data_IF_069309910917
#
_entry.id   IF_069309910917
#
_cell.length_a   1.000
_cell.length_b   1.000
_cell.length_c   1.000
_cell.angle_alpha   90.00
_cell.angle_beta   90.00
_cell.angle_gamma   90.00
#
_symmetry.space_group_name_H-M   'P 1'
#
loop_
_entity.id
_entity.type
_entity.pdbx_description
1 polymer ?
#
# COMPACT_ATOMS: atom_id res chain seq x y z
N UNK A 1 -0.27 -41.37 -53.92
CA UNK A 1 -0.87 -42.66 -52.90
C UNK A 1 -2.22 -43.38 -52.99
N UNK A 2 -2.55 -43.52 -54.39
CA UNK A 2 -4.41 -44.18 -54.30
C UNK A 2 -5.14 -43.19 -54.40
N UNK A 3 -4.99 -41.91 -54.10
CA UNK A 3 -6.24 -40.55 -55.09
C UNK A 3 -6.41 -40.67 -56.11
N UNK A 4 -5.29 -41.19 -57.16
CA UNK A 4 -5.51 -41.36 -58.69
C UNK A 4 -4.19 -39.85 -59.26
N UNK A 5 -3.62 -39.10 -58.83
CA UNK A 5 -2.91 -37.91 -58.86
C UNK A 5 -1.65 -38.65 -58.65
N UNK A 6 -0.04 -38.03 -59.35
CA UNK A 6 1.10 -38.80 -58.71
C UNK A 6 1.95 -37.32 -58.72
N UNK A 7 3.03 -37.34 -58.36
CA UNK A 7 3.99 -36.50 -58.55
C UNK A 7 5.07 -36.15 -59.35
N UNK A 8 4.98 -35.00 -60.04
CA UNK A 8 5.34 -34.48 -60.49
C UNK A 8 7.11 -34.11 -60.73
N UNK A 9 7.67 -34.52 -59.56
CA UNK A 9 9.04 -34.77 -59.67
C UNK A 9 9.78 -36.02 -60.00
N UNK A 10 8.70 -36.60 -59.39
CA UNK A 10 9.08 -38.46 -59.24
C UNK A 10 8.29 -39.37 -60.85
N UNK A 11 8.33 -38.91 -61.85
CA UNK A 11 8.24 -39.63 -62.97
C UNK A 11 9.02 -40.72 -64.04
N UNK A 12 8.67 -41.73 -64.10
CA UNK A 12 9.10 -43.05 -65.24
C UNK A 12 8.65 -43.10 -66.88
N UNK A 13 10.08 -42.62 -67.63
CA UNK A 13 9.93 -43.17 -68.78
C UNK A 13 9.42 -44.60 -69.11
N UNK A 14 8.23 -45.06 -69.70
CA UNK A 14 8.04 -46.42 -69.92
C UNK A 14 7.29 -46.74 -70.82
N UNK A 15 6.90 -47.70 -71.58
CA UNK A 15 5.77 -48.02 -72.76
C UNK A 15 4.89 -48.80 -71.36
N UNK A 16 3.40 -48.18 -72.36
CA UNK A 16 2.22 -48.72 -71.61
C UNK A 16 2.41 -50.24 -71.53
N UNK A 17 3.01 -51.29 -71.86
CA UNK A 17 2.97 -52.77 -71.63
C UNK A 17 2.98 -53.04 -70.37
N UNK A 18 1.74 -53.04 -69.50
CA UNK A 18 1.82 -54.04 -68.22
C UNK A 18 2.42 -54.20 -66.84
N UNK A 19 2.32 -52.93 -66.19
CA UNK A 19 2.68 -52.81 -65.20
C UNK A 19 1.85 -52.40 -63.98
N UNK A 20 2.11 -53.85 -62.96
CA UNK A 20 1.13 -53.75 -62.31
C UNK A 20 1.37 -52.90 -61.06
N UNK A 21 1.86 -51.59 -61.18
CA UNK A 21 2.34 -50.78 -60.26
C UNK A 21 1.43 -49.37 -60.26
N UNK A 22 0.57 -48.66 -59.32
CA UNK A 22 -0.21 -47.88 -59.30
C UNK A 22 0.32 -46.08 -59.54
N UNK A 23 1.38 -46.25 -60.81
CA UNK A 23 1.38 -45.12 -61.23
C UNK A 23 0.13 -44.49 -62.35
N UNK A 24 -0.28 -43.36 -61.84
CA UNK A 24 -0.62 -42.41 -62.97
C UNK A 24 -0.38 -41.57 -63.72
N UNK A 25 -1.10 -41.01 -65.01
CA UNK A 25 -1.06 -39.87 -66.09
C UNK A 25 -0.74 -38.71 -65.38
N UNK A 26 -1.80 -38.38 -64.72
CA UNK A 26 -1.97 -37.22 -64.14
C UNK A 26 -0.81 -36.80 -62.95
N UNK A 27 -0.03 -35.63 -63.03
CA UNK A 27 1.17 -35.06 -62.37
C UNK A 27 1.14 -34.12 -61.82
N UNK A 28 -0.26 -33.87 -61.18
CA UNK A 28 -0.50 -32.73 -60.35
C UNK A 28 -0.81 -32.86 -59.00
N UNK A 29 -0.18 -33.74 -58.67
CA UNK A 29 -0.21 -34.30 -57.10
C UNK A 29 0.93 -33.28 -56.67
N UNK A 30 0.43 -32.42 -55.53
CA UNK A 30 1.20 -32.16 -54.80
C UNK A 30 1.95 -32.32 -53.31
N UNK A 31 1.52 -33.66 -53.02
CA UNK A 31 2.20 -34.13 -51.91
C UNK A 31 1.53 -36.32 -52.22
N UNK A 32 1.89 -36.49 -53.28
CA UNK A 32 1.96 -37.96 -53.13
C UNK A 32 2.16 -39.31 -52.05
N UNK A 33 2.10 -38.83 -50.69
CA UNK A 33 2.42 -39.00 -49.66
C UNK A 33 1.16 -39.32 -49.31
N UNK A 34 -0.24 -38.62 -49.38
CA UNK A 34 -1.19 -37.99 -48.84
C UNK A 34 -2.39 -38.10 -49.29
N UNK A 35 -3.10 -38.85 -49.29
CA UNK A 35 -4.13 -39.25 -50.42
C UNK A 35 -5.32 -38.00 -50.33
N UNK A 36 -5.26 -37.50 -48.88
CA UNK A 36 -6.26 -36.14 -48.88
C UNK A 36 -5.50 -34.65 -49.38
N UNK A 37 -4.61 -34.47 -50.11
CA UNK A 37 -3.84 -33.46 -50.57
C UNK A 37 -4.00 -34.07 -52.45
N UNK A 38 -4.99 -33.40 -53.12
CA UNK A 38 -4.91 -33.76 -54.59
C UNK A 38 -5.52 -32.68 -55.17
N UNK A 39 -5.51 -32.91 -56.82
CA UNK A 39 -6.35 -31.72 -57.31
C UNK A 39 -7.57 -31.66 -57.58
N UNK A 40 -8.64 -32.54 -57.01
CA UNK A 40 -10.11 -32.33 -56.49
C UNK A 40 -10.46 -32.83 -54.96
N UNK A 41 -9.48 -32.65 -54.07
CA UNK A 41 -9.40 -32.59 -52.80
C UNK A 41 -10.54 -31.58 -52.19
N UNK A 42 -11.15 -31.47 -51.06
CA UNK A 42 -11.76 -30.17 -50.32
C UNK A 42 -10.71 -29.34 -49.91
N UNK A 43 -10.18 -28.46 -49.88
CA UNK A 43 -9.62 -27.24 -49.09
C UNK A 43 -10.58 -27.19 -47.69
N UNK A 44 -9.26 -27.49 -46.49
CA UNK A 44 -9.90 -27.20 -45.45
C UNK A 44 -8.76 -26.32 -44.31
N UNK A 45 -9.11 -25.76 -42.96
CA UNK A 45 -8.80 -25.22 -42.77
C UNK A 45 -7.68 -25.72 -41.91
N UNK A 46 -6.48 -26.24 -42.10
CA UNK A 46 -4.98 -26.57 -41.60
C UNK A 46 -3.66 -26.34 -42.33
N UNK A 47 -3.51 -25.44 -42.55
CA UNK A 47 -2.32 -24.78 -43.57
C UNK A 47 -1.66 -25.30 -44.40
N UNK A 48 -2.32 -26.22 -45.25
CA UNK A 48 -1.52 -26.70 -46.01
C UNK A 48 -2.59 -26.20 -47.60
N UNK A 49 -1.91 -26.48 -48.52
CA UNK A 49 -2.87 -26.53 -50.01
C UNK A 49 -3.26 -27.81 -50.15
N UNK A 50 -4.93 -27.87 -49.89
CA UNK A 50 -5.09 -29.70 -50.23
C UNK A 50 -5.50 -29.75 -51.46
N UNK A 51 -6.00 -29.30 -52.47
CA UNK A 51 -6.59 -29.17 -53.99
C UNK A 51 -5.46 -28.67 -55.06
N UNK A 52 -3.91 -28.58 -54.55
CA UNK A 52 -3.24 -28.06 -55.06
C UNK A 52 -3.07 -26.39 -56.28
N UNK A 53 -3.53 -26.13 -56.20
CA UNK A 53 -4.25 -24.73 -56.82
C UNK A 53 -3.03 -23.68 -56.13
N UNK A 54 -2.16 -23.97 -55.32
CA UNK A 54 -0.81 -22.73 -55.00
C UNK A 54 -1.82 -21.93 -53.80
N UNK A 55 -2.98 -22.01 -53.61
CA UNK A 55 -3.69 -21.72 -52.93
C UNK A 55 -3.86 -22.07 -51.21
N UNK A 56 -4.35 -21.18 -50.09
CA UNK A 56 -4.11 -22.26 -49.08
C UNK A 56 -5.21 -21.25 -48.29
N UNK A 57 -5.99 -22.06 -47.55
CA UNK A 57 -6.89 -21.86 -46.37
C UNK A 57 -8.08 -20.31 -46.86
N UNK A 58 -7.46 -19.25 -46.12
CA UNK A 58 -8.25 -18.11 -46.04
C UNK A 58 -7.98 -17.38 -47.76
N UNK A 59 -6.90 -17.36 -48.05
CA UNK A 59 -6.45 -17.32 -49.32
C UNK A 59 -6.90 -17.90 -50.45
N UNK A 60 -7.60 -19.26 -50.12
CA UNK A 60 -8.67 -19.81 -51.34
C UNK A 60 -10.24 -19.85 -51.23
N UNK A 61 -10.89 -19.31 -52.27
CA UNK A 61 -11.83 -18.81 -52.63
C UNK A 61 -12.80 -20.27 -52.49
N UNK A 62 -12.13 -21.65 -52.56
CA UNK A 62 -12.92 -22.82 -52.84
C UNK A 62 -12.62 -23.58 -51.62
N UNK A 63 -12.24 -22.82 -50.09
CA UNK A 63 -11.88 -23.27 -48.65
C UNK A 63 -13.91 -23.91 -48.29
N UNK A 64 -13.66 -24.83 -47.92
CA UNK A 64 -14.86 -25.44 -47.36
C UNK A 64 -14.82 -24.62 -45.61
N UNK A 65 -16.59 -24.48 -45.99
CA UNK A 65 -16.83 -23.54 -44.98
C UNK A 65 -16.92 -24.04 -43.33
N UNK A 66 -16.63 -25.58 -42.93
CA UNK A 66 -16.25 -26.49 -42.37
C UNK A 66 -15.17 -26.54 -41.47
N UNK A 67 -14.92 -25.55 -40.21
CA UNK A 67 -13.59 -25.46 -39.86
C UNK A 67 -13.29 -24.14 -39.50
N UNK A 68 -13.89 -23.36 -40.23
CA UNK A 68 -14.35 -21.30 -40.54
C UNK A 68 -14.95 -21.45 -39.22
N UNK A 69 -14.23 -20.28 -38.40
CA UNK A 69 -15.05 -19.57 -37.47
C UNK A 69 -15.21 -18.03 -37.34
N UNK A 70 -16.64 -17.52 -37.11
CA UNK A 70 -16.66 -16.31 -36.94
C UNK A 70 -15.69 -15.40 -35.51
N UNK A 71 -15.01 -14.32 -36.38
CA UNK A 71 -14.16 -13.53 -35.57
C UNK A 71 -14.48 -12.24 -35.47
N UNK A 72 -14.36 -11.47 -34.49
CA UNK A 72 -14.62 -9.68 -34.40
C UNK A 72 -13.41 -8.82 -34.65
N UNK A 73 -13.62 -7.82 -34.99
CA UNK A 73 -13.04 -7.04 -35.45
C UNK A 73 -12.25 -6.10 -33.84
N UNK A 74 -11.54 -6.16 -33.50
CA UNK A 74 -10.38 -4.95 -32.57
C UNK A 74 -9.79 -4.32 -32.73
N UNK A 75 -10.49 -3.19 -33.29
CA UNK A 75 -9.92 -2.03 -33.98
C UNK A 75 -8.83 -1.48 -32.70
N UNK A 76 -9.39 -1.40 -31.69
CA UNK A 76 -8.44 -0.47 -30.60
C UNK A 76 -8.02 -1.26 -30.35
N UNK A 77 -7.60 -2.56 -30.20
CA UNK A 77 -6.48 -3.71 -30.02
C UNK A 77 -6.73 -4.14 -28.12
N UNK A 78 -7.83 -3.78 -27.85
CA UNK A 78 -8.10 -3.90 -26.38
C UNK A 78 -8.23 -5.93 -26.21
N UNK A 79 -8.32 -6.08 -26.92
CA UNK A 79 -8.71 -8.01 -26.79
C UNK A 79 -10.21 -8.44 -26.68
N UNK A 80 -10.67 -7.40 -27.46
CA UNK A 80 -12.43 -7.50 -27.31
C UNK A 80 -12.78 -7.36 -28.90
N UNK A 81 -14.23 -7.39 -29.44
CA UNK A 81 -14.25 -7.92 -30.72
C UNK A 81 -15.47 -7.03 -31.02
N UNK A 82 -16.26 -6.39 -32.03
CA UNK A 82 -17.45 -5.77 -32.27
C UNK A 82 -18.08 -6.85 -33.03
N UNK A 83 -19.29 -6.75 -32.05
CA UNK A 83 -20.25 -8.02 -32.43
C UNK A 83 -21.32 -7.73 -33.77
N UNK A 84 -20.86 -6.32 -34.40
CA UNK A 84 -21.47 -6.18 -35.42
C UNK A 84 -20.62 -6.11 -36.87
N UNK A 85 -19.31 -5.88 -36.44
CA UNK A 85 -18.09 -6.08 -37.78
C UNK A 85 -18.01 -7.87 -37.16
N UNK A 86 -17.99 -8.74 -37.90
CA UNK A 86 -17.61 -9.92 -38.02
C UNK A 86 -16.99 -10.40 -39.73
N UNK A 87 -16.17 -11.40 -39.29
CA UNK A 87 -15.66 -11.92 -40.62
C UNK A 87 -15.43 -13.47 -40.12
N UNK A 88 -15.80 -14.25 -41.43
CA UNK A 88 -15.58 -15.68 -41.46
C UNK A 88 -14.10 -16.00 -41.79
N UNK A 89 -13.33 -16.81 -40.54
CA UNK A 89 -12.07 -17.42 -41.25
C UNK A 89 -11.50 -18.36 -40.37
N UNK A 90 -10.11 -19.14 -41.18
CA UNK A 90 -9.81 -20.22 -40.44
C UNK A 90 -8.88 -19.96 -38.99
N UNK A 91 -8.70 -18.66 -39.07
CA UNK A 91 -7.94 -18.18 -37.81
C UNK A 91 -7.92 -16.59 -37.83
N UNK A 92 -7.77 -16.01 -36.40
CA UNK A 92 -7.90 -14.67 -35.93
C UNK A 92 -7.18 -13.69 -37.00
N UNK A 93 -7.20 -12.46 -37.41
CA UNK A 93 -5.82 -11.78 -37.68
C UNK A 93 -5.52 -12.02 -36.45
N UNK A 94 -4.13 -11.41 -36.13
CA UNK A 94 -3.78 -11.42 -34.93
C UNK A 94 -3.52 -9.68 -34.85
N UNK A 95 -3.99 -8.95 -33.88
CA UNK A 95 -4.34 -7.33 -33.71
C UNK A 95 -5.12 -6.88 -34.43
N UNK A 96 -5.86 -7.64 -35.06
CA UNK A 96 -6.62 -7.32 -35.89
C UNK A 96 -8.51 -7.81 -35.39
N UNK A 97 -8.31 -8.90 -35.23
CA UNK A 97 -9.70 -9.97 -35.10
C UNK A 97 -9.49 -10.39 -33.67
N UNK A 98 -10.65 -11.15 -32.71
CA UNK A 98 -10.78 -11.80 -31.69
C UNK A 98 -11.81 -12.55 -31.65
N UNK A 99 -11.53 -13.96 -30.85
CA UNK A 99 -12.74 -14.92 -30.83
C UNK A 99 -14.44 -14.43 -30.10
N UNK A 100 -14.68 -13.23 -29.77
CA UNK A 100 -15.50 -12.40 -28.68
C UNK A 100 -15.47 -11.60 -28.83
N UNK A 101 -17.29 -11.33 -28.93
CA UNK A 101 -18.48 -10.57 -29.38
C UNK A 101 -18.61 -9.63 -28.67
N UNK A 102 -17.61 -9.40 -27.09
CA UNK A 102 -18.19 -8.45 -26.39
C UNK A 102 -18.21 -7.09 -25.94
N UNK A 103 -17.19 -6.79 -27.35
CA UNK A 103 -17.08 -5.18 -27.58
C UNK A 103 -18.04 -4.44 -27.55
N UNK A 104 -17.97 -3.20 -26.97
CA UNK A 104 -19.23 -2.17 -27.03
C UNK A 104 -19.28 -0.73 -27.43
N UNK A 105 -18.01 -0.75 -28.50
CA UNK A 105 -17.51 0.54 -28.74
C UNK A 105 -15.76 0.33 -29.23
N UNK A 106 -15.94 -0.09 -30.60
CA UNK A 106 -14.57 -0.82 -30.66
C UNK A 106 -13.34 0.25 -31.27
N UNK A 107 -13.83 1.24 -31.00
CA UNK A 107 -13.17 2.41 -30.94
C UNK A 107 -12.21 3.37 -29.90
N UNK A 108 -12.72 2.81 -28.42
CA UNK A 108 -12.59 2.74 -27.13
C UNK A 108 -12.21 1.63 -26.10
N UNK A 109 -10.85 1.08 -26.07
CA UNK A 109 -10.52 0.47 -25.56
C UNK A 109 -10.72 0.19 -24.14
N UNK A 110 -11.02 1.40 -23.63
CA UNK A 110 -11.97 1.09 -21.86
C UNK A 110 -13.35 0.57 -21.77
N UNK A 111 -13.94 0.33 -23.09
CA UNK A 111 -15.53 0.20 -23.31
C UNK A 111 -16.07 -1.11 -23.78
N UNK A 112 -15.20 -2.18 -23.11
CA UNK A 112 -15.54 -4.04 -23.81
C UNK A 112 -16.43 -4.58 -22.73
N UNK A 113 -16.73 -4.42 -21.95
CA UNK A 113 -17.62 -4.46 -20.72
C UNK A 113 -18.59 -3.33 -20.13
N UNK A 114 -20.18 -3.58 -20.56
CA UNK A 114 -21.25 -3.07 -19.63
C UNK A 114 -20.58 -2.61 -17.96
N UNK A 115 -20.33 -1.32 -17.91
CA UNK A 115 -19.92 -0.73 -16.63
C UNK A 115 -20.96 -0.37 -15.94
N UNK A 116 -21.07 -0.28 -14.48
CA UNK A 116 -22.14 0.01 -13.49
C UNK A 116 -22.20 1.82 -13.26
N UNK A 117 -22.71 2.80 -13.92
CA UNK A 117 -22.75 4.20 -13.30
C UNK A 117 -23.70 4.58 -12.57
N UNK A 118 -23.55 5.74 -11.40
CA UNK A 118 -23.90 6.13 -10.07
C UNK A 118 -23.77 7.86 -10.78
N UNK A 119 -24.87 8.52 -10.38
CA UNK A 119 -24.78 10.14 -10.29
C UNK A 119 -23.75 11.20 -9.65
N UNK A 120 -23.29 11.87 -10.72
CA UNK A 120 -21.77 12.53 -10.15
C UNK A 120 -22.37 14.33 -10.86
N UNK A 121 -22.79 14.61 -9.17
CA UNK A 121 -23.78 15.80 -9.56
C UNK A 121 -22.54 17.14 -9.69
N UNK A 122 -21.09 16.77 -9.31
CA UNK A 122 -20.47 18.24 -9.16
C UNK A 122 -19.39 17.96 -10.23
N UNK A 123 -18.75 16.91 -10.91
CA UNK A 123 -18.24 16.43 -11.99
C UNK A 123 -16.67 15.91 -11.75
N UNK A 124 -16.66 15.59 -10.50
CA UNK A 124 -15.33 14.96 -9.91
C UNK A 124 -14.78 13.56 -10.65
N UNK A 125 -15.52 12.87 -11.34
CA UNK A 125 -15.63 11.27 -11.87
C UNK A 125 -16.05 10.40 -10.62
N UNK A 126 -16.34 10.37 -9.12
CA UNK A 126 -16.52 9.64 -8.20
C UNK A 126 -18.07 9.99 -8.32
N UNK A 127 -19.06 9.20 -7.87
CA UNK A 127 -20.10 9.39 -7.40
C UNK A 127 -21.23 8.56 -6.11
N UNK A 128 -22.91 9.32 -6.03
CA UNK A 128 -23.10 9.23 -5.20
C UNK A 128 -23.74 7.53 -5.15
N UNK A 129 -23.60 7.16 -4.15
CA UNK A 129 -24.88 6.04 -3.94
C UNK A 129 -24.51 4.94 -4.68
N UNK A 130 -26.00 4.21 -4.83
CA UNK A 130 -25.91 2.98 -5.70
C UNK A 130 -26.15 2.93 -7.09
N UNK A 131 -25.47 2.19 -7.94
CA UNK A 131 -25.80 2.19 -9.39
C UNK A 131 -26.99 2.21 -10.09
N UNK A 132 -27.22 3.41 -11.08
CA UNK A 132 -28.98 3.58 -11.21
C UNK A 132 -29.03 2.64 -12.73
N UNK A 133 -27.54 2.39 -13.20
CA UNK A 133 -27.71 2.37 -14.65
C UNK A 133 -26.78 1.34 -15.11
N UNK A 134 -26.89 0.18 -15.73
CA UNK A 134 -25.54 -0.94 -16.44
C UNK A 134 -25.60 -0.68 -17.90
N UNK A 135 -24.32 -0.23 -18.57
CA UNK A 135 -24.14 -0.12 -20.06
C UNK A 135 -22.49 0.55 -20.42
N UNK A 136 -22.37 0.56 -21.30
CA UNK A 136 -20.93 0.22 -21.62
C UNK A 136 -20.41 1.52 -21.78
N UNK A 137 -21.03 2.33 -22.84
CA UNK A 137 -20.82 3.97 -22.72
C UNK A 137 -21.23 4.50 -21.32
N UNK A 138 -20.83 5.47 -21.29
CA UNK A 138 -21.20 6.88 -20.24
C UNK A 138 -22.50 7.64 -20.29
N UNK A 139 -23.03 7.07 -20.09
CA UNK A 139 -24.94 7.42 -20.07
C UNK A 139 -24.61 9.10 -20.60
N UNK A 140 -24.00 9.97 -19.46
CA UNK A 140 -24.13 11.20 -20.01
C UNK A 140 -22.86 11.85 -19.03
N UNK A 141 -22.25 13.24 -19.02
CA UNK A 141 -21.58 13.59 -18.19
C UNK A 141 -21.34 14.07 -16.72
N UNK A 142 -22.77 13.72 -16.15
CA UNK A 142 -23.59 13.64 -14.45
C UNK A 142 -23.69 12.21 -14.43
N UNK A 143 -22.39 11.46 -14.81
CA UNK A 143 -22.29 10.19 -14.71
C UNK A 143 -20.61 9.40 -14.18
N UNK A 144 -20.92 8.84 -13.36
CA UNK A 144 -19.31 7.95 -12.80
C UNK A 144 -19.38 6.53 -12.87
N UNK A 145 -18.32 6.06 -13.00
CA UNK A 145 -17.99 4.59 -13.34
C UNK A 145 -18.35 4.33 -11.32
N UNK A 146 -19.24 3.51 -11.23
CA UNK A 146 -19.20 3.27 -9.89
C UNK A 146 -18.05 2.17 -9.51
N UNK A 147 -16.95 2.73 -8.71
CA UNK A 147 -15.70 2.30 -7.82
C UNK A 147 -16.29 1.70 -6.32
N UNK A 148 -15.31 1.31 -5.92
CA UNK A 148 -15.54 0.70 -4.06
C UNK A 148 -15.55 1.72 -3.22
N UNK A 149 -15.53 3.31 -3.28
CA UNK A 149 -15.57 4.77 -2.89
C UNK A 149 -16.71 5.12 -3.01
N UNK A 150 -17.56 5.78 -1.90
CA UNK A 150 -18.41 6.30 -2.61
C UNK A 150 -18.33 8.04 -2.14
N UNK A 151 -18.98 9.32 -3.08
CA UNK A 151 -18.52 10.48 -2.73
C UNK A 151 -19.34 10.89 -1.63
N UNK A 152 -18.50 11.51 -0.68
CA UNK A 152 -19.18 12.27 0.65
C UNK A 152 -19.51 13.48 0.56
N UNK A 153 -19.39 14.37 -0.56
CA UNK A 153 -20.01 15.37 -1.14
C UNK A 153 -20.16 15.64 -2.38
N UNK A 154 -21.37 15.44 -2.54
CA UNK A 154 -22.09 15.37 -3.61
C UNK A 154 -22.31 16.19 -4.50
N UNK A 155 -21.63 17.33 -4.04
CA UNK A 155 -21.83 19.33 -4.45
C UNK A 155 -20.54 19.89 -4.45
N UNK A 156 -19.44 19.21 -4.02
CA UNK A 156 -18.15 19.99 -3.89
C UNK A 156 -16.80 18.91 -4.72
N UNK A 157 -16.41 19.16 -5.88
CA UNK A 157 -15.93 18.58 -6.65
C UNK A 157 -14.26 18.95 -6.54
N UNK A 158 -14.35 19.05 -5.15
CA UNK A 158 -12.65 19.23 -4.56
C UNK A 158 -13.06 17.86 -3.33
N UNK A 159 -13.37 17.25 -2.76
CA UNK A 159 -13.85 16.63 -1.58
C UNK A 159 -14.34 14.95 -2.36
N UNK A 160 -13.56 13.86 -2.48
CA UNK A 160 -14.10 13.06 -3.25
C UNK A 160 -13.09 11.93 -2.46
N UNK A 161 -13.47 10.39 -2.55
CA UNK A 161 -12.48 9.27 -2.33
C UNK A 161 -11.07 9.75 -3.14
N UNK A 162 -10.13 9.99 -2.15
CA UNK A 162 -8.59 10.15 -2.27
C UNK A 162 -8.28 11.18 -2.96
N UNK A 163 -9.17 12.38 -2.78
CA UNK A 163 -8.49 13.68 -3.09
C UNK A 163 -7.48 14.23 -1.79
N UNK A 164 -5.97 14.95 -2.52
CA UNK A 164 -5.79 15.33 -1.91
C UNK A 164 -6.08 16.14 -0.23
N UNK A 165 -5.79 16.18 0.92
CA UNK A 165 -6.31 16.53 2.25
C UNK A 165 -5.30 17.92 2.74
N UNK A 166 -5.71 18.72 3.09
CA UNK A 166 -5.20 19.68 3.64
C UNK A 166 -5.27 20.21 5.09
N UNK A 167 -4.18 19.16 5.88
CA UNK A 167 -3.83 19.35 7.24
C UNK A 167 -4.47 20.39 7.99
N UNK A 168 -5.32 20.50 9.05
CA UNK A 168 -5.69 21.16 9.86
C UNK A 168 -6.70 22.29 8.94
N UNK A 169 -7.40 22.08 8.05
CA UNK A 169 -8.65 22.90 8.04
C UNK A 169 -10.46 21.84 7.98
N UNK A 170 -9.99 20.50 8.61
CA UNK A 170 -11.12 19.79 9.04
C UNK A 170 -12.24 19.52 8.43
N UNK A 171 -11.98 19.69 7.09
CA UNK A 171 -12.61 19.21 5.57
C UNK A 171 -11.51 18.10 5.82
N UNK A 172 -12.23 16.86 5.60
CA UNK A 172 -11.89 15.24 5.47
C UNK A 172 -12.41 15.55 3.90
N UNK A 173 -11.28 15.80 3.09
CA UNK A 173 -11.64 15.86 1.54
C UNK A 173 -11.50 14.80 0.73
N UNK A 174 -10.92 13.59 1.20
CA UNK A 174 -10.61 12.62 0.77
C UNK A 174 -11.48 11.15 1.38
N UNK A 175 -12.56 12.06 1.83
CA UNK A 175 -13.51 10.68 2.28
C UNK A 175 -13.26 9.59 3.48
N UNK A 176 -11.83 9.70 3.85
CA UNK A 176 -11.37 8.24 4.57
C UNK A 176 -11.93 8.64 6.03
N UNK A 177 -12.25 9.62 6.85
CA UNK A 177 -12.47 10.41 7.90
C UNK A 177 -11.72 10.67 8.72
N UNK A 178 -10.28 11.52 8.19
CA UNK A 178 -9.65 12.07 8.92
C UNK A 178 -9.17 13.45 7.98
N UNK A 179 -7.81 14.00 8.71
CA UNK A 179 -7.54 14.86 8.06
C UNK A 179 -6.08 15.04 8.03
N UNK A 180 -5.24 14.60 6.41
CA UNK A 180 -4.00 14.23 6.47
C UNK A 180 -2.85 15.01 7.03
N UNK A 181 -2.70 15.52 8.53
CA UNK A 181 -2.14 15.70 9.45
C UNK A 181 -1.08 14.63 9.45
N UNK A 182 0.01 14.34 9.10
CA UNK A 182 1.16 13.26 9.47
C UNK A 182 1.54 13.59 10.81
N UNK A 183 1.19 14.12 11.74
CA UNK A 183 1.80 14.49 13.24
C UNK A 183 0.97 15.73 13.82
N UNK A 184 0.60 15.56 14.75
CA UNK A 184 0.78 16.23 16.04
C UNK A 184 1.11 17.90 15.97
N UNK A 185 2.54 17.84 15.51
CA UNK A 185 2.82 19.23 15.44
C UNK A 185 2.44 19.64 14.03
N UNK A 186 2.56 19.12 13.01
CA UNK A 186 2.19 19.60 11.55
C UNK A 186 0.58 20.29 11.54
N UNK A 187 -0.50 19.34 12.43
CA UNK A 187 -1.72 19.75 13.07
C UNK A 187 -1.64 21.00 13.92
N UNK A 188 -0.70 21.31 14.77
CA UNK A 188 -0.48 22.47 15.24
C UNK A 188 0.12 23.78 15.23
N UNK A 189 0.77 23.66 13.68
CA UNK A 189 1.28 24.15 12.70
C UNK A 189 0.31 25.08 12.19
N UNK A 190 -0.79 23.80 11.48
CA UNK A 190 -2.04 24.55 10.59
C UNK A 190 -2.99 24.95 11.58
N UNK A 191 -3.14 24.66 12.50
CA UNK A 191 -4.50 25.03 13.30
C UNK A 191 -3.95 25.36 14.70
N UNK A 192 -3.37 26.88 15.05
CA UNK A 192 -2.55 27.22 16.25
C UNK A 192 -3.47 27.62 17.13
N UNK A 193 -5.00 26.95 17.45
CA UNK A 193 -6.07 27.24 18.61
C UNK A 193 -6.49 26.06 18.48
N UNK A 194 -5.41 24.53 18.12
CA UNK A 194 -6.12 23.36 18.36
C UNK A 194 -5.83 23.12 20.10
N UNK A 195 -6.67 22.20 20.15
CA UNK A 195 -6.62 21.95 21.81
C UNK A 195 -6.19 20.42 22.25
N UNK A 196 -5.39 19.96 23.25
CA UNK A 196 -5.18 18.82 23.06
C UNK A 196 -6.07 17.96 23.39
N UNK A 197 -6.14 16.49 22.98
CA UNK A 197 -7.57 15.41 22.59
C UNK A 197 -6.51 14.74 21.59
N UNK A 198 -7.97 13.53 20.90
CA UNK A 198 -7.76 12.45 20.29
C UNK A 198 -7.81 13.32 18.83
N UNK A 199 -6.83 12.98 17.78
CA UNK A 199 -6.71 13.21 16.50
C UNK A 199 -6.69 12.06 15.33
N UNK A 200 -7.58 12.05 14.57
CA UNK A 200 -7.57 11.35 13.51
C UNK A 200 -5.89 12.11 12.29
N UNK A 201 -5.24 11.39 12.41
CA UNK A 201 -3.92 11.44 11.76
C UNK A 201 -3.81 10.38 10.81
N UNK A 202 -3.42 10.93 9.34
CA UNK A 202 -3.56 9.99 8.54
C UNK A 202 -1.32 10.49 7.50
N UNK A 203 -0.85 8.89 7.53
CA UNK A 203 0.57 9.26 6.93
C UNK A 203 0.65 8.37 6.43
N UNK A 204 2.04 7.77 6.35
CA UNK A 204 2.83 6.72 5.69
C UNK A 204 2.67 5.16 6.77
N UNK A 205 2.51 5.35 7.80
CA UNK A 205 1.89 4.11 8.72
C UNK A 205 -0.01 3.67 8.64
N UNK A 206 -0.55 5.07 7.43
CA UNK A 206 -2.25 4.37 7.28
C UNK A 206 -2.43 5.25 8.38
N UNK A 207 -3.79 5.53 8.65
CA UNK A 207 -4.68 6.26 9.26
C UNK A 207 -5.08 5.56 10.87
N UNK A 208 -4.27 6.44 11.53
CA UNK A 208 -4.36 6.68 13.45
C UNK A 208 -5.49 7.35 14.26
N UNK A 209 -5.90 6.65 15.03
CA UNK A 209 -6.09 7.79 15.78
C UNK A 209 -5.28 7.69 16.98
N UNK A 210 -4.82 9.16 17.36
CA UNK A 210 -3.84 9.27 18.26
C UNK A 210 -4.03 10.37 19.60
N UNK A 211 -3.89 10.56 20.49
CA UNK A 211 -3.42 11.90 21.88
C UNK A 211 -2.90 12.62 20.85
N UNK A 212 -3.10 14.04 21.06
CA UNK A 212 -2.17 15.02 20.60
C UNK A 212 -1.98 16.18 22.14
N UNK A 213 -0.91 16.55 22.39
CA UNK A 213 -0.65 17.53 23.26
C UNK A 213 -0.34 18.72 22.84
N UNK A 214 -1.43 19.77 22.35
CA UNK A 214 -1.28 20.99 21.77
C UNK A 214 -1.05 21.91 22.80
N UNK A 215 -1.06 21.95 23.94
CA UNK A 215 -0.52 22.80 25.51
C UNK A 215 0.77 22.66 26.06
N UNK A 216 1.29 21.44 26.38
CA UNK A 216 2.68 21.56 27.08
C UNK A 216 3.54 21.56 26.14
N UNK A 217 4.68 22.66 26.84
CA UNK A 217 5.74 23.13 26.05
C UNK A 217 5.44 23.56 24.39
N UNK A 218 4.69 24.37 24.22
CA UNK A 218 4.28 25.09 22.97
C UNK A 218 3.18 23.81 22.16
N UNK A 219 3.26 23.09 22.76
CA UNK A 219 2.04 21.85 21.72
C UNK A 219 3.11 20.91 21.08
N UNK A 220 2.04 20.32 20.11
CA UNK A 220 2.43 19.82 18.98
C UNK A 220 2.92 17.98 19.42
N UNK A 221 2.76 17.67 20.33
CA UNK A 221 3.46 16.58 21.03
C UNK A 221 2.22 15.35 20.58
N UNK A 222 2.93 14.34 19.74
CA UNK A 222 2.40 13.27 19.30
C UNK A 222 2.41 12.10 20.46
N UNK A 223 1.51 11.55 20.70
CA UNK A 223 1.55 10.34 21.89
C UNK A 223 2.03 9.14 20.89
N UNK A 224 3.23 8.68 20.95
CA UNK A 224 3.44 7.25 20.16
C UNK A 224 4.08 6.31 21.22
N UNK A 225 3.85 5.99 22.80
CA UNK A 225 3.49 5.42 23.25
C UNK A 225 3.26 5.43 24.83
N UNK A 226 2.37 4.49 25.09
CA UNK A 226 1.22 4.55 26.40
C UNK A 226 1.20 3.23 26.58
N UNK A 227 1.11 3.26 28.26
CA UNK A 227 1.38 2.08 28.91
C UNK A 227 0.90 1.92 30.15
N UNK A 228 1.16 0.65 31.05
CA UNK A 228 0.49 0.87 32.64
C UNK A 228 1.78 -0.33 32.80
N UNK A 229 2.19 -0.07 34.11
CA UNK A 229 3.02 -0.63 34.91
C UNK A 229 3.03 -1.85 35.46
N UNK A 230 4.02 -3.42 35.04
CA UNK A 230 5.71 -2.91 34.97
C UNK A 230 5.58 -3.00 32.99
N UNK A 231 6.19 -2.65 32.93
CA UNK A 231 6.14 -2.33 31.09
C UNK A 231 6.99 -3.66 30.41
N UNK A 232 7.07 -3.82 29.60
CA UNK A 232 7.84 -5.02 28.69
C UNK A 232 8.15 -4.73 27.16
N UNK A 233 9.15 -5.69 27.03
CA UNK A 233 10.44 -4.66 26.02
C UNK A 233 9.44 -4.82 24.48
N UNK A 234 8.79 -5.95 24.27
CA UNK A 234 8.33 -6.33 22.90
C UNK A 234 7.65 -5.35 21.83
N UNK A 235 7.77 -5.18 20.99
CA UNK A 235 7.17 -4.40 19.77
C UNK A 235 6.10 -5.51 19.18
N UNK A 236 5.23 -4.52 19.30
CA UNK A 236 3.79 -5.63 18.97
C UNK A 236 2.86 -4.26 18.32
N UNK A 237 2.09 -5.10 17.03
CA UNK A 237 0.89 -4.09 16.44
C UNK A 237 -0.32 -3.29 17.32
N UNK A 238 -0.65 -2.22 16.55
CA UNK A 238 -1.58 -1.16 17.16
C UNK A 238 -2.16 -0.97 18.37
N UNK A 239 -1.83 0.09 19.22
CA UNK A 239 -1.86 0.77 20.44
C UNK A 239 -3.43 1.48 20.71
N UNK A 240 -4.69 0.80 21.18
CA UNK A 240 -5.61 1.54 21.31
C UNK A 240 -5.77 2.59 22.06
N UNK A 241 -4.51 2.44 23.48
CA UNK A 241 -4.72 3.39 24.13
C UNK A 241 -3.43 4.62 23.46
N UNK A 242 -3.14 4.68 22.22
CA UNK A 242 -2.52 5.88 21.81
C UNK A 242 -3.49 6.82 21.51
N UNK A 243 -5.36 6.94 21.99
CA UNK A 243 -6.28 7.98 21.51
C UNK A 243 -6.74 8.09 23.21
N UNK A 244 -5.46 8.28 24.33
CA UNK A 244 -5.89 8.46 25.79
C UNK A 244 -4.63 8.76 26.56
N UNK A 245 -5.14 9.80 27.66
CA UNK A 245 -4.18 9.75 28.70
C UNK A 245 -4.46 8.72 29.59
N UNK A 246 -5.12 7.52 29.44
CA UNK A 246 -5.78 6.57 30.40
C UNK A 246 -5.42 5.52 29.87
N UNK A 247 -4.45 4.87 29.64
CA UNK A 247 -4.26 3.36 28.91
C UNK A 247 -4.98 2.30 29.91
N UNK A 248 -6.10 1.62 29.25
CA UNK A 248 -6.87 0.58 29.88
C UNK A 248 -6.16 -0.58 30.12
N UNK A 249 -4.95 -0.92 29.36
CA UNK A 249 -4.20 -2.35 29.08
C UNK A 249 -3.01 -1.75 29.52
N UNK A 250 -2.15 -3.19 30.52
CA UNK A 250 -0.67 -2.89 30.57
C UNK A 250 -0.49 -3.17 28.94
N UNK A 251 0.38 -2.40 28.83
CA UNK A 251 0.91 -2.44 27.23
C UNK A 251 2.62 -2.75 27.13
N UNK A 252 2.71 -3.87 26.28
CA UNK A 252 4.01 -4.66 26.57
C UNK A 252 4.87 -4.01 25.59
N UNK A 253 4.60 -2.60 24.34
CA UNK A 253 5.01 -2.85 23.31
C UNK A 253 4.58 -1.32 22.81
N UNK A 254 5.78 -0.62 22.63
CA UNK A 254 5.96 0.65 21.85
C UNK A 254 5.58 0.67 20.30
N UNK A 255 5.44 2.04 19.73
CA UNK A 255 4.72 2.12 18.24
C UNK A 255 5.88 1.99 17.36
N UNK A 256 6.12 1.37 16.29
CA UNK A 256 7.07 1.00 15.33
C UNK A 256 6.74 2.55 14.51
N UNK A 257 5.81 2.87 14.32
CA UNK A 257 5.62 4.24 13.35
C UNK A 257 6.05 5.65 13.47
N UNK A 258 6.67 5.44 14.97
CA UNK A 258 7.54 6.63 14.78
C UNK A 258 9.25 7.37 14.19
N UNK A 259 9.20 6.07 13.57
CA UNK A 259 10.51 5.68 12.39
C UNK A 259 10.24 6.90 11.50
N UNK A 260 9.11 6.56 10.96
CA UNK A 260 8.71 7.61 9.56
C UNK A 260 8.53 9.13 9.74
N UNK A 261 8.97 9.50 11.10
CA UNK A 261 8.96 11.12 11.33
C UNK A 261 10.33 11.65 11.37
N UNK A 262 10.91 10.97 12.04
CA UNK A 262 12.14 11.13 12.32
C UNK A 262 13.10 11.11 11.16
N UNK A 263 12.86 12.77 10.47
CA UNK A 263 13.01 12.67 8.94
C UNK A 263 14.58 13.07 9.68
N UNK A 264 16.48 12.46 8.83
CA UNK A 264 17.38 12.54 9.64
C UNK A 264 17.84 12.17 11.26
N UNK A 265 16.97 11.33 12.19
CA UNK A 265 17.10 10.91 13.23
C UNK A 265 17.28 11.77 14.39
N UNK A 266 16.57 12.87 14.50
CA UNK A 266 16.53 13.97 15.39
C UNK A 266 15.39 14.23 15.49
N UNK A 267 14.84 14.80 17.01
CA UNK A 267 13.56 14.76 16.74
C UNK A 267 13.50 14.82 18.30
N UNK A 268 12.59 16.18 18.83
CA UNK A 268 12.25 15.95 20.13
C UNK A 268 11.51 14.88 20.95
N UNK A 269 11.85 14.31 22.14
CA UNK A 269 11.07 13.40 23.02
C UNK A 269 10.98 13.81 24.17
N UNK A 270 9.64 13.57 24.92
CA UNK A 270 9.14 13.80 26.29
C UNK A 270 8.25 12.77 26.94
N UNK A 271 9.21 12.17 27.91
CA UNK A 271 8.98 11.11 29.08
C UNK A 271 7.87 11.77 29.59
N UNK A 272 6.72 10.86 29.85
CA UNK A 272 5.55 11.21 31.04
C UNK A 272 5.73 10.34 31.97
N UNK A 273 4.77 10.10 33.38
CA UNK A 273 4.53 9.18 33.52
C UNK A 273 3.35 9.77 34.77
N UNK A 274 2.69 8.56 35.53
CA UNK A 274 1.69 9.16 36.50
C UNK A 274 2.00 8.09 37.91
N UNK A 275 2.61 8.38 38.68
CA UNK A 275 2.25 7.37 39.66
C UNK A 275 1.22 6.43 40.19
N UNK A 276 -0.06 7.01 40.06
CA UNK A 276 -0.90 6.13 40.22
C UNK A 276 -1.77 6.57 38.74
N UNK A 277 -2.51 5.30 37.91
CA UNK A 277 -2.91 5.44 37.03
C UNK A 277 -4.43 6.32 36.97
N UNK A 278 -4.54 6.89 38.20
CA UNK A 278 -6.04 6.87 38.59
C UNK A 278 -5.75 9.15 38.45
N UNK A 279 -4.66 9.35 38.34
CA UNK A 279 -4.04 10.58 38.63
C UNK A 279 -4.18 11.44 37.22
N UNK A 280 -4.95 12.77 37.43
CA UNK A 280 -5.35 13.53 36.82
C UNK A 280 -4.00 14.06 35.78
N UNK A 281 -2.53 14.25 36.54
CA UNK A 281 -1.27 14.94 36.31
C UNK A 281 -0.43 13.91 35.83
N UNK A 282 0.66 14.50 35.41
CA UNK A 282 2.08 13.43 35.28
C UNK A 282 2.66 13.77 36.50
N UNK A 283 3.44 12.86 37.22
CA UNK A 283 4.18 13.02 38.44
C UNK A 283 5.58 13.24 37.71
N UNK A 284 5.88 13.14 36.37
CA UNK A 284 7.07 13.75 35.58
C UNK A 284 6.67 13.92 34.61
N UNK A 285 7.88 14.81 33.70
CA UNK A 285 7.50 14.80 32.21
C UNK A 285 8.43 16.13 32.15
N UNK A 286 8.69 15.41 31.09
CA UNK A 286 10.26 15.46 30.91
C UNK A 286 10.53 15.95 29.35
N UNK A 287 11.21 16.72 28.72
CA UNK A 287 11.29 16.92 27.54
C UNK A 287 12.55 17.41 26.87
N UNK A 288 13.17 16.30 25.95
CA UNK A 288 14.48 16.18 25.75
C UNK A 288 14.33 17.05 23.90
N UNK A 289 15.49 17.61 23.45
CA UNK A 289 15.11 18.46 22.27
C UNK A 289 16.82 17.96 20.91
N UNK A 290 16.28 17.61 20.24
CA UNK A 290 17.34 17.75 19.00
C UNK A 290 17.68 16.50 19.71
N UNK A 291 16.77 15.13 20.15
CA UNK A 291 17.50 14.21 20.69
C UNK A 291 17.64 13.45 18.90
N UNK A 292 19.41 13.33 19.21
CA UNK A 292 19.55 11.80 17.93
C UNK A 292 20.22 10.71 18.17
N UNK A 293 19.96 10.33 19.34
CA UNK A 293 20.98 9.16 19.59
C UNK A 293 19.72 7.92 20.33
N UNK A 294 18.56 8.22 20.09
CA UNK A 294 18.20 6.98 19.70
C UNK A 294 18.07 6.67 18.38
N UNK A 295 18.78 5.34 18.39
CA UNK A 295 18.55 4.66 17.05
C UNK A 295 17.95 3.63 16.96
N UNK A 296 17.05 2.98 17.75
CA UNK A 296 16.07 1.93 17.33
C UNK A 296 15.18 1.94 18.62
N UNK A 297 14.00 2.16 18.63
CA UNK A 297 12.86 1.97 19.31
C UNK A 297 12.50 0.88 19.03
N UNK A 298 12.45 -0.25 17.68
CA UNK A 298 11.73 -0.54 16.05
C UNK A 298 12.57 -1.67 15.74
N UNK A 299 13.13 -3.25 15.77
CA UNK A 299 13.49 -4.01 14.97
C UNK A 299 12.82 -4.97 15.51
N UNK A 300 11.75 -5.32 16.29
CA UNK A 300 10.84 -6.68 16.71
C UNK A 300 11.32 -7.87 17.05
N UNK A 301 12.29 -7.56 18.09
CA UNK A 301 13.16 -8.17 19.66
C UNK A 301 13.71 -7.46 20.07
N UNK A 302 13.71 -7.96 21.32
CA UNK A 302 13.84 -7.31 22.72
C UNK A 302 15.46 -6.37 22.74
N UNK A 303 16.09 -6.89 21.72
CA UNK A 303 17.44 -6.09 21.52
C UNK A 303 17.60 -5.04 20.63
N UNK A 304 16.34 -4.46 20.42
CA UNK A 304 16.01 -3.44 19.63
C UNK A 304 15.10 -1.98 20.23
N UNK A 305 14.70 -2.11 21.42
CA UNK A 305 13.75 -1.43 22.10
C UNK A 305 14.64 -0.33 22.64
N UNK A 306 16.14 -0.10 22.10
CA UNK A 306 16.75 0.56 23.51
C UNK A 306 17.51 2.15 23.20
N UNK A 307 17.32 2.64 24.11
CA UNK A 307 18.13 3.99 24.09
C UNK A 307 19.77 3.89 24.54
N UNK A 308 20.17 3.04 23.43
CA UNK A 308 21.78 2.52 23.18
C UNK A 308 22.70 3.73 23.03
N UNK A 309 23.37 4.53 24.22
CA UNK A 309 24.65 5.36 23.69
C UNK A 309 25.84 5.05 24.40
N UNK A 310 25.90 3.68 24.44
CA UNK A 310 27.52 3.66 25.11
C UNK A 310 28.00 4.20 26.11
N UNK A 311 27.06 4.05 27.26
CA UNK A 311 27.85 4.74 28.11
C UNK A 311 27.37 6.40 27.92
N UNK A 312 26.47 7.17 27.35
CA UNK A 312 26.62 8.59 27.23
C UNK A 312 27.89 9.13 26.31
N UNK A 313 28.82 7.94 25.60
CA UNK A 313 29.67 8.54 25.12
C UNK A 313 29.63 8.87 23.57
N UNK A 314 29.04 10.01 23.04
CA UNK A 314 28.99 10.79 21.87
C UNK A 314 27.94 11.96 22.31
N UNK A 315 27.09 12.22 23.06
CA UNK A 315 26.43 13.12 23.17
C UNK A 315 27.19 13.98 23.93
N UNK A 316 28.15 14.54 24.02
CA UNK A 316 28.78 16.06 24.65
C UNK A 316 28.64 17.35 23.83
N UNK A 317 27.48 17.70 24.11
CA UNK A 317 26.77 18.29 25.37
C UNK A 317 25.49 17.49 25.56
N UNK A 318 25.37 17.00 26.23
CA UNK A 318 24.23 16.83 26.65
C UNK A 318 22.20 17.69 25.92
N UNK A 319 21.51 16.90 25.53
CA UNK A 319 20.34 17.58 24.89
C UNK A 319 20.40 18.64 25.55
N UNK A 320 19.48 19.60 25.37
CA UNK A 320 18.64 20.71 26.23
C UNK A 320 17.30 19.69 26.37
N UNK A 321 16.89 20.10 27.35
CA UNK A 321 15.68 19.09 28.17
C UNK A 321 15.11 20.66 29.13
N UNK A 322 13.98 20.20 29.78
CA UNK A 322 12.75 20.32 30.16
C UNK A 322 11.64 19.77 30.92
N UNK A 323 12.11 19.98 33.01
CA UNK A 323 10.74 19.79 33.60
C UNK A 323 9.92 20.59 33.14
N UNK A 324 8.76 19.77 32.51
CA UNK A 324 7.28 20.67 32.46
C UNK A 324 6.60 20.84 33.88
N UNK A 325 6.60 20.19 34.71
CA UNK A 325 6.30 19.68 35.94
C UNK A 325 6.19 20.76 36.97
N UNK A 326 8.10 20.96 37.02
CA UNK A 326 8.65 21.94 37.60
C UNK A 326 9.10 23.38 37.29
N UNK A 327 8.46 23.08 36.10
CA UNK A 327 8.94 24.32 35.40
C UNK A 327 10.56 24.78 35.06
N UNK A 328 11.13 24.00 35.13
CA UNK A 328 12.92 24.46 34.84
C UNK A 328 13.76 23.53 33.62
N UNK A 329 14.17 24.54 33.06
CA UNK A 329 14.81 24.16 31.87
C UNK A 329 16.25 24.36 31.56
N UNK A 330 16.90 23.29 31.30
CA UNK A 330 18.57 23.29 30.88
C UNK A 330 18.55 23.65 29.68
N UNK A 331 19.90 24.49 29.06
CA UNK A 331 20.32 24.51 27.74
C UNK A 331 20.99 22.65 27.53
N UNK A 332 21.40 22.42 26.69
CA UNK A 332 22.02 21.76 25.87
C UNK A 332 23.82 21.71 26.86
N UNK A 333 24.56 21.25 27.28
CA UNK A 333 25.70 20.93 27.99
C UNK A 333 25.20 21.11 29.80
N UNK A 334 24.14 22.08 30.07
CA UNK A 334 23.78 21.96 31.53
C UNK A 334 23.63 20.04 31.98
N UNK A 335 24.53 20.05 32.92
CA UNK A 335 23.59 18.87 33.88
C UNK A 335 22.95 19.38 35.04
N UNK A 336 21.84 18.34 35.26
CA UNK A 336 21.41 18.77 36.83
C UNK A 336 22.62 18.37 37.81
N UNK A 337 22.24 18.84 38.60
CA UNK A 337 23.56 18.86 39.55
C UNK A 337 23.64 17.78 39.93
N UNK A 338 24.81 16.51 39.71
CA UNK A 338 25.28 15.42 39.72
C UNK A 338 24.36 14.25 38.85
N UNK A 339 23.95 14.39 37.74
CA UNK A 339 23.75 13.12 36.56
C UNK A 339 24.04 13.44 35.10
N UNK A 340 24.10 12.16 34.78
CA UNK A 340 24.22 12.44 32.78
C UNK A 340 22.77 11.59 32.67
N UNK A 341 22.59 11.85 31.24
CA UNK A 341 21.19 11.07 30.92
C UNK A 341 22.27 10.11 30.40
N UNK A 342 21.68 8.95 30.53
CA UNK A 342 22.43 7.41 30.10
C UNK A 342 20.95 6.19 29.88
N UNK A 343 21.02 5.79 28.94
CA UNK A 343 20.00 5.02 28.77
C UNK A 343 20.95 3.30 28.65
N UNK A 344 20.45 2.52 28.51
CA UNK A 344 20.62 0.65 28.64
C UNK A 344 22.31 0.64 27.95
N UNK A 345 23.02 -0.15 29.08
CA UNK A 345 24.35 -0.57 28.52
C UNK A 345 24.70 -1.20 27.79
N UNK A 346 23.34 -2.13 26.86
CA UNK A 346 23.31 -3.06 26.19
C UNK A 346 22.08 -2.97 25.24
N UNK A 347 21.56 -3.25 23.64
CA UNK A 347 20.13 -3.79 23.71
C UNK A 347 20.38 -5.04 23.30
N UNK A 348 20.59 -5.58 24.52
CA UNK A 348 20.63 -7.41 24.79
C UNK A 348 19.96 -7.87 25.73
N UNK A 349 19.84 -6.57 26.63
CA UNK A 349 19.72 -7.18 27.83
C UNK A 349 17.81 -7.66 28.20
N UNK A 350 16.93 -8.48 28.40
CA UNK A 350 15.78 -8.95 28.21
C UNK A 350 15.16 -9.01 29.21
N UNK A 351 15.21 -7.88 30.20
CA UNK A 351 14.87 -8.17 31.88
C UNK A 351 13.64 -7.12 31.74
N UNK A 352 13.67 -6.07 31.01
CA UNK A 352 12.56 -4.63 31.08
C UNK A 352 12.91 -4.03 30.07
N UNK A 353 11.90 -3.01 29.87
CA UNK A 353 11.31 -1.96 28.86
C UNK A 353 12.31 -1.14 29.77
N UNK A 354 13.46 0.03 29.38
CA UNK A 354 14.20 0.17 30.10
C UNK A 354 14.96 1.83 29.42
N UNK A 355 14.40 2.89 29.75
CA UNK A 355 14.87 4.05 29.64
C UNK A 355 15.85 3.63 30.85
N UNK A 356 16.84 3.20 31.11
CA UNK A 356 17.83 2.73 32.23
C UNK A 356 18.36 4.31 32.20
N UNK A 357 18.44 5.11 33.20
CA UNK A 357 19.50 6.16 33.72
C UNK A 357 20.22 5.70 34.69
N UNK A 358 21.18 4.39 34.25
CA UNK A 358 22.11 4.30 35.19
C UNK A 358 22.92 5.17 36.16
N UNK A 359 23.24 5.39 37.44
CA UNK A 359 23.78 6.34 38.16
C UNK A 359 22.55 7.18 38.62
N UNK A 360 21.57 6.68 39.16
CA UNK A 360 21.03 8.09 39.89
C UNK A 360 19.69 8.14 39.29
N UNK A 361 19.21 7.75 38.16
CA UNK A 361 17.98 7.97 37.31
C UNK A 361 18.46 9.18 36.47
N UNK A 362 17.84 10.44 35.80
CA UNK A 362 18.06 11.39 35.52
C UNK A 362 18.97 12.17 36.18
N UNK A 363 18.91 12.28 37.60
CA UNK A 363 19.79 12.79 38.57
C UNK A 363 20.01 12.31 39.96
N UNK A 364 21.25 12.86 40.40
CA UNK A 364 21.30 12.05 42.08
C UNK A 364 20.12 12.26 43.01
N UNK A 365 18.83 13.03 42.64
CA UNK A 365 17.92 13.95 43.58
C UNK A 365 15.92 13.06 42.84
N UNK A 366 16.66 11.82 44.39
CA UNK A 366 15.28 11.03 43.84
C UNK A 366 14.41 11.27 44.34
N UNK A 367 13.87 12.47 44.51
CA UNK A 367 12.41 13.53 44.94
C UNK A 367 11.78 14.51 44.31
N UNK A 368 12.78 15.23 43.15
CA UNK A 368 12.24 16.13 42.80
C UNK A 368 11.11 15.99 41.39
N UNK A 369 11.10 14.87 40.96
CA UNK A 369 10.16 14.50 40.43
C UNK A 369 11.03 13.74 38.66
N UNK A 370 12.36 14.32 38.23
CA UNK A 370 13.25 14.22 37.19
C UNK A 370 12.91 12.59 37.02
N UNK A 371 12.82 11.57 37.85
CA UNK A 371 12.98 10.27 37.49
C UNK A 371 12.18 9.26 37.00
N UNK A 372 12.17 9.19 35.99
CA UNK A 372 11.40 8.19 35.03
C UNK A 372 11.99 6.88 35.04
N UNK A 373 11.40 5.50 34.66
CA UNK A 373 12.07 4.42 34.50
C UNK A 373 11.79 3.28 35.65
N UNK A 374 13.66 2.61 35.63
CA UNK A 374 14.05 2.13 36.60
C UNK A 374 15.29 2.49 37.15
N UNK A 375 15.92 2.82 37.73
CA UNK A 375 17.42 2.98 38.41
C UNK A 375 17.87 1.93 39.51
N UNK A 376 18.70 0.78 39.48
CA UNK A 376 19.30 0.20 40.06
C UNK A 376 18.35 -0.74 41.25
N UNK A 377 17.17 -1.43 40.53
CA UNK A 377 16.35 -2.06 41.35
C UNK A 377 15.58 -1.09 41.73
N UNK A 378 15.30 -0.34 41.71
CA UNK A 378 14.50 0.94 42.17
C UNK A 378 13.15 1.32 41.22
N UNK A 379 12.44 0.97 41.04
CA UNK A 379 11.15 1.28 40.64
C UNK A 379 10.95 2.58 40.78
N UNK A 380 10.89 4.01 39.50
CA UNK A 380 10.94 5.08 39.62
C UNK A 380 9.12 4.95 38.88
N UNK A 381 8.85 6.53 38.90
CA UNK A 381 7.39 6.76 38.16
C UNK A 381 7.26 6.55 36.36
N UNK A 382 6.93 5.23 36.54
CA UNK A 382 6.41 4.73 35.36
C UNK A 382 6.08 3.55 34.69
N UNK A 383 7.09 2.86 36.30
CA UNK A 383 7.63 1.40 36.57
C UNK A 383 7.18 0.56 37.69
N UNK A 384 6.72 1.77 38.22
CA UNK A 384 5.96 0.78 39.61
C UNK A 384 5.13 0.62 39.53
N UNK A 385 4.52 -0.34 40.60
CA UNK A 385 2.79 -1.23 40.18
C UNK A 385 1.74 -0.19 40.20
N UNK A 386 0.70 -0.23 39.47
CA UNK A 386 -0.32 0.91 39.25
C UNK A 386 -0.01 1.67 38.62
N UNK A 387 1.21 2.50 38.54
CA UNK A 387 1.85 3.69 37.75
C UNK A 387 1.34 3.48 36.17
N UNK A 388 1.60 4.52 35.43
CA UNK A 388 1.11 4.79 34.12
C UNK A 388 2.12 5.58 33.57
N UNK A 389 2.78 5.10 32.53
CA UNK A 389 3.92 5.42 31.10
C UNK A 389 3.52 6.14 29.86
N UNK A 390 4.03 7.09 29.05
CA UNK A 390 3.82 7.70 27.98
C UNK A 390 4.84 8.20 27.70
N UNK A 391 5.09 7.75 26.38
CA UNK A 391 6.36 8.63 25.61
C UNK A 391 5.34 9.27 24.40
N UNK A 392 5.64 10.58 24.19
CA UNK A 392 5.62 11.78 22.92
C UNK A 392 6.90 12.02 22.46
N UNK A 393 6.53 12.28 20.86
CA UNK A 393 7.52 12.60 19.92
C UNK A 393 6.50 13.93 19.37
N UNK A 394 8.23 14.58 19.28
CA UNK A 394 7.80 15.90 18.09
C UNK A 394 8.78 15.88 17.20
N UNK A 395 8.71 16.09 15.47
CA UNK A 395 9.28 16.44 14.97
C UNK A 395 9.94 18.01 14.44
#
# INVERSE_FOLDING_TARGET
DEDGYGDPETYRDRCLAGSRNPIVLNAEDCDDTDPAISPLADEVCDRVDNDCDDLVDDFDPDIEPEGRRTFYADTDGDGYGDPNATALACWPTPGVAVANDRDCDDTDADANVPKAWVLDEDGDGVGVGQPTEFQCLRPGPQRAPYASGVDCAPLDPNVYPGAPDVCGDRLDTDCDGYDDCGTCKQLKDSTPGATSGVYGLSGPFGDVDVYCDMTTDGGGWTLVSSGRAPPDDAAGAWHPDLETLSPVTSVLTVWDGLREFAEDGVSDLRFTCKRNAADSSFAVDLSFYEVGWYTEITTGTDGDSCFNENNGVGQDPPPARRDNVGNQSLPAGDQWNYGYFEGEDTCTDTSDFTVDFDDRGMDSNQADGTDWGEDDGSWKCGTGSGASWFIFFRE
#
